data_IF_295013966403
#
_entry.id   IF_295013966403
#
_cell.length_a   1.000
_cell.length_b   1.000
_cell.length_c   1.000
_cell.angle_alpha   90.00
_cell.angle_beta   90.00
_cell.angle_gamma   90.00
#
_symmetry.space_group_name_H-M   'P 1'
#
loop_
_entity.id
_entity.type
_entity.pdbx_description
1 polymer ?
2 non-polymer ?
3 water ?
#
# COMPACT_ATOMS: atom_id res chain seq x y z
N UNK A 1 18.30 -2.41 3.60
CA UNK A 1 18.43 -1.06 3.13
C UNK A 1 17.45 -0.08 3.70
N UNK A 2 17.66 1.17 3.37
CA UNK A 2 16.82 2.31 3.73
C UNK A 2 16.23 2.77 2.37
N UNK A 3 14.90 2.66 2.27
CA UNK A 3 14.24 2.97 0.96
C UNK A 3 13.36 4.17 1.21
N UNK A 4 13.65 5.22 0.42
CA UNK A 4 12.89 6.46 0.48
C UNK A 4 11.67 6.28 -0.49
N UNK A 5 10.70 7.10 -0.34
CA UNK A 5 9.43 7.04 -1.08
C UNK A 5 9.22 8.11 -2.13
N UNK A 6 10.31 8.78 -2.50
CA UNK A 6 10.24 9.79 -3.55
C UNK A 6 9.81 9.02 -4.78
N UNK A 7 10.11 7.75 -4.94
CA UNK A 7 9.69 6.96 -6.10
C UNK A 7 8.86 5.78 -5.52
N UNK A 8 8.29 4.94 -6.34
CA UNK A 8 7.56 3.76 -5.95
C UNK A 8 8.59 2.78 -5.43
N UNK A 9 8.40 2.27 -4.24
CA UNK A 9 9.37 1.26 -3.69
C UNK A 9 9.37 -0.12 -4.32
N UNK A 10 9.89 -0.24 -5.53
CA UNK A 10 10.02 -1.44 -6.33
C UNK A 10 11.38 -2.11 -6.11
N UNK A 11 11.29 -3.40 -5.92
CA UNK A 11 12.45 -4.26 -5.67
C UNK A 11 12.27 -5.46 -6.59
N UNK A 12 13.37 -6.17 -6.68
CA UNK A 12 13.56 -7.39 -7.40
C UNK A 12 13.26 -8.56 -6.47
N UNK A 13 12.46 -9.45 -7.01
CA UNK A 13 12.06 -10.66 -6.27
C UNK A 13 12.42 -11.86 -7.13
N UNK A 14 12.66 -12.96 -6.44
CA UNK A 14 12.93 -14.20 -7.15
C UNK A 14 11.85 -15.16 -6.65
N UNK A 15 11.16 -15.74 -7.58
CA UNK A 15 10.07 -16.68 -7.31
C UNK A 15 9.91 -17.57 -8.54
N UNK A 16 9.76 -18.82 -8.18
CA UNK A 16 9.55 -19.93 -9.15
C UNK A 16 10.78 -19.98 -10.07
N UNK A 17 11.86 -19.40 -9.59
CA UNK A 17 13.11 -19.34 -10.39
C UNK A 17 13.06 -18.16 -11.37
N UNK A 18 12.15 -17.24 -11.18
CA UNK A 18 12.02 -16.07 -12.05
C UNK A 18 12.30 -14.80 -11.32
N UNK A 19 12.88 -13.82 -11.93
CA UNK A 19 13.13 -12.50 -11.33
C UNK A 19 11.92 -11.63 -11.71
N UNK A 20 11.38 -10.84 -10.84
CA UNK A 20 10.23 -9.97 -11.21
C UNK A 20 10.45 -8.74 -10.38
N UNK A 21 9.77 -7.70 -10.64
CA UNK A 21 9.78 -6.48 -9.90
C UNK A 21 8.47 -6.49 -9.11
N UNK A 22 8.44 -6.07 -7.87
CA UNK A 22 7.27 -6.02 -6.98
C UNK A 22 7.34 -4.79 -6.16
N UNK A 23 6.24 -4.21 -5.77
CA UNK A 23 6.14 -3.04 -4.94
C UNK A 23 6.09 -3.43 -3.45
N UNK A 24 6.79 -2.67 -2.59
CA UNK A 24 6.68 -3.02 -1.12
C UNK A 24 5.46 -2.17 -0.71
N UNK A 25 4.44 -2.86 -0.21
CA UNK A 25 3.20 -2.08 0.03
C UNK A 25 2.70 -2.30 1.40
N UNK A 26 2.84 -1.32 2.25
CA UNK A 26 2.35 -1.55 3.61
C UNK A 26 0.81 -1.46 3.72
N UNK A 27 0.09 -0.99 2.71
CA UNK A 27 -1.38 -0.88 2.71
C UNK A 27 -1.94 -2.25 2.23
N UNK A 28 -1.10 -3.22 2.01
CA UNK A 28 -1.55 -4.54 1.59
C UNK A 28 -1.34 -5.61 2.67
N UNK A 29 -2.49 -6.27 3.07
CA UNK A 29 -2.32 -7.36 4.06
C UNK A 29 -1.51 -8.54 3.56
N UNK A 30 -1.70 -8.96 2.36
CA UNK A 30 -1.11 -10.06 1.68
C UNK A 30 -0.38 -9.64 0.36
N UNK A 31 0.38 -10.64 -0.07
CA UNK A 31 1.16 -10.62 -1.26
C UNK A 31 0.31 -11.16 -2.43
N UNK A 32 0.25 -10.27 -3.41
CA UNK A 32 -0.47 -10.53 -4.63
C UNK A 32 0.42 -10.36 -5.86
N UNK A 33 0.62 -11.38 -6.66
CA UNK A 33 1.41 -11.30 -7.88
C UNK A 33 0.50 -11.55 -9.08
N UNK A 34 0.99 -11.12 -10.20
CA UNK A 34 0.31 -11.29 -11.47
C UNK A 34 0.40 -12.79 -11.82
N UNK A 35 -0.49 -13.08 -12.75
CA UNK A 35 -0.64 -14.44 -13.27
C UNK A 35 0.62 -15.19 -13.58
N UNK A 36 0.88 -16.28 -12.91
CA UNK A 36 2.08 -17.11 -13.15
C UNK A 36 1.71 -18.52 -12.64
N UNK A 37 2.39 -19.52 -13.17
CA UNK A 37 2.15 -20.91 -12.71
C UNK A 37 3.12 -21.20 -11.54
N UNK A 38 2.52 -21.49 -10.39
CA UNK A 38 3.45 -21.82 -9.28
C UNK A 38 3.17 -23.31 -9.06
N UNK A 39 4.19 -23.98 -8.59
CA UNK A 39 4.05 -25.43 -8.33
C UNK A 39 3.10 -25.61 -7.15
N UNK A 40 2.48 -26.78 -7.10
CA UNK A 40 1.55 -27.19 -6.05
C UNK A 40 0.08 -26.90 -6.19
N UNK A 41 -0.56 -27.03 -5.03
CA UNK A 41 -2.00 -26.83 -4.84
C UNK A 41 -2.40 -25.40 -4.56
N UNK A 42 -3.52 -25.02 -5.17
CA UNK A 42 -4.04 -23.65 -4.91
C UNK A 42 -5.54 -23.77 -4.61
N UNK A 43 -6.03 -22.74 -3.98
CA UNK A 43 -7.43 -22.62 -3.61
C UNK A 43 -7.88 -21.23 -4.06
N UNK A 44 -9.07 -21.12 -4.64
CA UNK A 44 -9.65 -19.89 -5.11
C UNK A 44 -9.97 -18.96 -3.95
N UNK A 45 -9.83 -17.66 -4.09
CA UNK A 45 -10.20 -16.82 -2.92
C UNK A 45 -10.57 -15.44 -3.42
N UNK A 46 -11.27 -14.60 -2.73
CA UNK A 46 -11.66 -13.28 -3.09
C UNK A 46 -10.95 -12.27 -2.15
N UNK A 47 -10.47 -11.20 -2.81
CA UNK A 47 -9.82 -10.12 -2.06
C UNK A 47 -10.30 -8.80 -2.56
N UNK A 48 -10.23 -7.78 -1.76
CA UNK A 48 -10.62 -6.45 -2.05
C UNK A 48 -9.48 -5.44 -2.06
N UNK A 49 -9.71 -4.41 -2.83
CA UNK A 49 -8.81 -3.30 -3.10
C UNK A 49 -9.56 -2.04 -3.26
N UNK A 50 -9.10 -0.87 -3.67
CA UNK A 50 -9.94 0.31 -3.73
C UNK A 50 -10.98 0.23 -4.87
N UNK A 51 -10.75 -0.60 -5.83
CA UNK A 51 -11.67 -0.75 -6.95
C UNK A 51 -12.70 -1.84 -6.66
N UNK A 52 -12.55 -2.74 -5.72
CA UNK A 52 -13.52 -3.79 -5.46
C UNK A 52 -12.84 -5.11 -5.23
N UNK A 53 -13.53 -6.21 -5.49
CA UNK A 53 -13.14 -7.58 -5.23
C UNK A 53 -12.78 -8.34 -6.43
N UNK A 54 -11.72 -9.09 -6.27
CA UNK A 54 -11.27 -9.84 -7.46
C UNK A 54 -11.08 -11.23 -6.90
N UNK A 55 -10.92 -12.12 -7.78
CA UNK A 55 -10.71 -13.50 -7.50
C UNK A 55 -9.24 -13.84 -7.67
N UNK A 56 -8.66 -14.63 -6.77
CA UNK A 56 -7.26 -15.01 -6.93
C UNK A 56 -7.17 -16.48 -6.55
N UNK A 57 -6.05 -17.02 -6.88
CA UNK A 57 -5.63 -18.36 -6.56
C UNK A 57 -4.72 -18.20 -5.33
N UNK A 58 -4.81 -19.02 -4.33
CA UNK A 58 -3.99 -18.94 -3.11
C UNK A 58 -3.00 -20.05 -3.07
N UNK A 59 -1.71 -19.76 -2.98
CA UNK A 59 -0.63 -20.76 -2.83
C UNK A 59 0.04 -20.55 -1.45
N UNK A 60 0.10 -21.68 -0.73
CA UNK A 60 0.70 -21.63 0.60
C UNK A 60 2.17 -22.09 0.53
N UNK A 61 2.88 -21.60 1.55
CA UNK A 61 4.29 -22.03 1.70
C UNK A 61 5.18 -21.91 0.49
N UNK A 62 5.16 -20.74 -0.11
CA UNK A 62 6.00 -20.46 -1.30
C UNK A 62 7.26 -19.68 -0.84
N UNK A 63 8.36 -20.17 -1.40
CA UNK A 63 9.64 -19.49 -1.07
C UNK A 63 9.76 -18.32 -2.04
N UNK A 64 10.07 -17.18 -1.47
CA UNK A 64 10.31 -15.98 -2.29
C UNK A 64 11.55 -15.29 -1.73
N UNK A 65 12.34 -14.75 -2.67
CA UNK A 65 13.55 -13.99 -2.17
C UNK A 65 13.33 -12.53 -2.49
N UNK A 66 13.38 -11.67 -1.50
CA UNK A 66 13.16 -10.24 -1.75
C UNK A 66 14.46 -9.47 -1.46
N UNK A 67 15.06 -8.95 -2.52
CA UNK A 67 16.37 -8.24 -2.31
C UNK A 67 17.31 -9.18 -1.55
N UNK A 68 17.27 -10.40 -1.99
CA UNK A 68 18.03 -11.49 -1.41
C UNK A 68 17.56 -11.94 -0.03
N UNK A 69 16.53 -11.40 0.60
CA UNK A 69 16.15 -11.94 1.93
C UNK A 69 15.06 -13.00 1.68
N UNK A 70 15.14 -14.17 2.24
CA UNK A 70 14.19 -15.28 2.11
C UNK A 70 12.96 -15.12 3.02
N UNK A 71 11.85 -15.47 2.36
CA UNK A 71 10.49 -15.45 2.94
C UNK A 71 9.80 -16.72 2.41
N UNK A 72 9.03 -17.35 3.28
CA UNK A 72 8.26 -18.59 2.97
C UNK A 72 6.85 -18.28 3.49
N UNK A 73 5.92 -18.22 2.52
CA UNK A 73 4.57 -17.78 3.01
C UNK A 73 3.57 -17.86 1.85
N UNK A 74 2.46 -17.27 2.13
CA UNK A 74 1.35 -17.25 1.17
C UNK A 74 1.49 -16.25 0.08
N UNK A 75 1.19 -16.75 -1.10
CA UNK A 75 1.17 -15.84 -2.29
C UNK A 75 -0.20 -16.02 -3.00
N UNK A 76 -0.86 -14.94 -3.28
CA UNK A 76 -2.12 -14.87 -4.06
C UNK A 76 -1.69 -14.52 -5.52
N UNK A 77 -2.20 -15.23 -6.52
CA UNK A 77 -1.86 -15.00 -7.95
C UNK A 77 -3.17 -14.52 -8.59
N UNK A 78 -3.19 -13.37 -9.26
CA UNK A 78 -4.41 -12.82 -9.87
C UNK A 78 -4.17 -11.54 -10.64
N UNK A 79 -5.27 -10.88 -11.04
CA UNK A 79 -5.26 -9.65 -11.81
C UNK A 79 -4.97 -8.34 -11.10
N UNK A 80 -3.76 -8.30 -10.54
CA UNK A 80 -3.30 -7.08 -9.85
C UNK A 80 -2.63 -6.17 -10.85
N UNK A 81 -2.79 -4.85 -10.75
CA UNK A 81 -2.11 -3.89 -11.62
C UNK A 81 -0.58 -4.01 -11.51
N UNK A 82 -0.01 -4.45 -10.39
CA UNK A 82 1.40 -4.68 -10.13
C UNK A 82 1.65 -5.79 -9.13
N UNK A 83 2.79 -6.41 -9.14
CA UNK A 83 3.26 -7.40 -8.16
C UNK A 83 3.39 -6.60 -6.86
N UNK A 84 2.78 -7.04 -5.79
CA UNK A 84 2.83 -6.32 -4.53
C UNK A 84 3.24 -7.26 -3.40
N UNK A 85 4.13 -6.74 -2.54
CA UNK A 85 4.61 -7.52 -1.39
C UNK A 85 3.80 -6.97 -0.23
N UNK A 86 2.90 -7.80 0.36
CA UNK A 86 2.16 -7.16 1.49
C UNK A 86 2.87 -7.51 2.79
N UNK A 87 2.17 -7.11 3.85
CA UNK A 87 2.59 -7.31 5.25
C UNK A 87 2.93 -8.72 5.65
N UNK A 88 2.38 -9.81 5.17
CA UNK A 88 2.68 -11.16 5.53
C UNK A 88 4.17 -11.47 5.25
N UNK A 89 4.72 -10.86 4.20
CA UNK A 89 6.13 -11.13 3.78
C UNK A 89 7.03 -9.99 4.28
N UNK A 90 6.54 -8.78 4.38
CA UNK A 90 7.32 -7.66 4.88
C UNK A 90 7.78 -7.97 6.29
N UNK A 91 6.87 -8.61 7.08
CA UNK A 91 7.24 -8.94 8.45
C UNK A 91 8.28 -10.01 8.49
N UNK A 92 8.28 -10.97 7.62
CA UNK A 92 9.26 -12.06 7.62
C UNK A 92 10.69 -11.51 7.42
N UNK A 93 10.84 -10.51 6.57
CA UNK A 93 12.14 -9.89 6.21
C UNK A 93 12.52 -8.75 7.12
N UNK A 94 11.81 -8.47 8.14
CA UNK A 94 11.90 -7.52 9.20
C UNK A 94 11.87 -6.07 8.74
N UNK A 95 10.99 -5.87 7.79
CA UNK A 95 10.75 -4.52 7.28
C UNK A 95 9.92 -3.67 8.20
N UNK A 96 10.34 -2.39 8.44
CA UNK A 96 9.61 -1.44 9.25
C UNK A 96 9.45 -0.11 8.56
N UNK A 97 8.53 0.72 8.99
CA UNK A 97 8.33 2.07 8.47
C UNK A 97 9.05 2.95 9.53
N UNK A 98 9.69 4.04 9.18
CA UNK A 98 10.32 4.88 10.18
C UNK A 98 10.23 6.30 9.73
N UNK A 99 10.18 7.22 10.65
CA UNK A 99 10.21 8.67 10.30
C UNK A 99 10.49 9.38 11.62
N UNK B 1 9.36 7.65 14.92
CA UNK B 1 8.77 6.38 15.38
C UNK B 1 9.19 5.27 14.45
N UNK B 2 9.10 4.04 14.94
CA UNK B 2 9.43 2.87 14.16
C UNK B 2 8.11 2.07 14.16
N UNK B 3 7.43 2.04 13.03
CA UNK B 3 6.11 1.34 12.98
C UNK B 3 6.31 -0.06 12.47
N UNK B 4 6.01 -1.11 13.22
CA UNK B 4 6.13 -2.50 12.79
C UNK B 4 4.93 -2.84 11.85
N UNK B 5 5.01 -3.97 11.15
CA UNK B 5 3.88 -4.28 10.21
C UNK B 5 3.08 -5.50 10.57
N UNK B 6 3.14 -5.87 11.84
CA UNK B 6 2.40 -7.03 12.35
C UNK B 6 0.86 -6.74 12.19
N UNK B 7 0.54 -5.53 12.42
CA UNK B 7 -0.83 -4.98 12.31
C UNK B 7 -0.76 -4.02 11.10
N UNK B 8 -1.85 -3.52 10.61
CA UNK B 8 -2.03 -2.57 9.56
C UNK B 8 -1.46 -1.26 10.14
N UNK B 9 -0.60 -0.58 9.41
CA UNK B 9 -0.04 0.67 9.94
C UNK B 9 -1.02 1.79 10.02
N UNK B 10 -1.84 1.82 11.03
CA UNK B 10 -2.81 2.87 11.29
C UNK B 10 -2.25 3.86 12.31
N UNK B 11 -2.36 5.12 11.98
CA UNK B 11 -1.90 6.21 12.89
C UNK B 11 -3.00 7.27 12.91
N UNK B 12 -2.79 8.26 13.73
CA UNK B 12 -3.67 9.40 13.86
C UNK B 12 -3.11 10.55 13.03
N UNK B 13 -4.00 11.17 12.31
CA UNK B 13 -3.74 12.32 11.47
C UNK B 13 -4.67 13.37 12.03
N UNK B 14 -4.38 14.58 11.70
CA UNK B 14 -5.21 15.70 12.16
C UNK B 14 -5.46 16.46 10.88
N UNK B 15 -6.69 16.84 10.65
CA UNK B 15 -7.11 17.56 9.45
C UNK B 15 -8.19 18.52 9.93
N UNK B 16 -7.72 19.75 9.99
CA UNK B 16 -8.42 20.95 10.40
C UNK B 16 -8.85 20.71 11.83
N UNK B 17 -8.04 20.36 12.77
CA UNK B 17 -8.51 20.13 14.16
C UNK B 17 -9.54 19.02 14.31
N UNK B 18 -9.52 18.02 13.46
CA UNK B 18 -10.33 16.81 13.41
C UNK B 18 -9.29 15.69 13.57
N UNK B 19 -9.43 14.78 14.49
CA UNK B 19 -8.41 13.72 14.55
C UNK B 19 -8.96 12.55 13.75
N UNK B 20 -8.21 11.80 13.02
CA UNK B 20 -8.75 10.66 12.27
C UNK B 20 -7.64 9.62 12.17
N UNK B 21 -8.00 8.41 11.87
CA UNK B 21 -7.17 7.26 11.68
C UNK B 21 -6.84 7.18 10.19
N UNK B 22 -5.63 6.77 9.83
CA UNK B 22 -5.24 6.69 8.40
C UNK B 22 -4.22 5.61 8.33
N UNK B 23 -4.15 4.88 7.27
CA UNK B 23 -3.26 3.79 7.00
C UNK B 23 -2.07 4.46 6.24
N UNK B 24 -0.89 3.99 6.67
CA UNK B 24 0.34 4.54 6.05
C UNK B 24 0.64 3.59 4.95
N UNK B 25 0.51 4.09 3.71
CA UNK B 25 0.69 3.12 2.62
C UNK B 25 1.73 3.47 1.59
N UNK B 26 2.76 2.71 1.57
CA UNK B 26 3.88 2.83 0.64
C UNK B 26 3.52 2.38 -0.76
N UNK B 27 2.41 1.65 -0.94
CA UNK B 27 1.99 1.18 -2.23
C UNK B 27 0.93 2.13 -2.81
N UNK B 28 0.69 3.26 -2.24
CA UNK B 28 -0.20 4.31 -2.61
C UNK B 28 0.53 5.55 -3.15
N UNK B 29 0.34 5.80 -4.46
CA UNK B 29 0.98 7.03 -5.04
C UNK B 29 0.38 8.30 -4.46
N UNK B 30 -0.92 8.24 -4.16
CA UNK B 30 -1.69 9.39 -3.71
C UNK B 30 -2.29 9.15 -2.33
N UNK B 31 -2.75 10.20 -1.72
CA UNK B 31 -3.44 10.15 -0.46
C UNK B 31 -4.96 10.13 -0.75
N UNK B 32 -5.66 9.21 -0.10
CA UNK B 32 -7.13 9.14 -0.33
C UNK B 32 -7.87 9.26 0.98
N UNK B 33 -8.71 10.22 1.18
CA UNK B 33 -9.44 10.41 2.42
C UNK B 33 -10.94 10.05 2.17
N UNK B 34 -11.51 9.64 3.29
CA UNK B 34 -12.93 9.28 3.28
C UNK B 34 -13.72 10.50 2.86
N UNK B 35 -14.90 10.18 2.29
CA UNK B 35 -15.82 11.28 1.88
C UNK B 35 -15.89 12.37 2.93
N UNK B 36 -15.79 13.64 2.52
CA UNK B 36 -15.78 14.78 3.49
C UNK B 36 -16.04 16.06 2.68
N UNK B 37 -16.62 17.05 3.29
CA UNK B 37 -16.95 18.33 2.67
C UNK B 37 -15.88 19.39 2.96
N UNK B 38 -14.94 19.48 2.06
CA UNK B 38 -13.85 20.45 2.12
C UNK B 38 -14.25 21.69 1.32
N UNK B 39 -13.95 22.87 1.84
CA UNK B 39 -14.19 24.08 1.08
C UNK B 39 -13.16 24.03 -0.09
N UNK B 40 -13.67 24.51 -1.21
CA UNK B 40 -12.82 24.55 -2.41
C UNK B 40 -13.36 23.91 -3.67
N UNK B 41 -12.55 24.23 -4.68
CA UNK B 41 -12.77 23.74 -6.05
C UNK B 41 -11.83 22.54 -6.11
N UNK B 42 -12.34 21.54 -6.80
CA UNK B 42 -11.59 20.29 -6.95
C UNK B 42 -11.60 20.04 -8.44
N UNK B 43 -10.94 18.97 -8.78
CA UNK B 43 -10.84 18.49 -10.16
C UNK B 43 -11.24 17.02 -9.99
N UNK B 44 -12.04 16.48 -10.89
CA UNK B 44 -12.42 15.07 -10.81
C UNK B 44 -11.17 14.26 -11.17
N UNK B 45 -11.06 13.03 -10.72
CA UNK B 45 -9.99 12.13 -11.06
C UNK B 45 -10.49 10.69 -10.82
N UNK B 46 -9.88 9.76 -11.52
CA UNK B 46 -10.17 8.34 -11.35
C UNK B 46 -8.92 7.61 -10.89
N UNK B 47 -8.92 6.92 -9.76
CA UNK B 47 -7.77 6.18 -9.25
C UNK B 47 -8.06 4.69 -9.33
N UNK B 48 -7.01 3.94 -9.54
CA UNK B 48 -6.99 2.55 -9.71
C UNK B 48 -6.18 1.72 -8.76
N UNK B 49 -6.50 0.43 -8.76
CA UNK B 49 -5.84 -0.52 -7.90
C UNK B 49 -6.52 -1.87 -8.06
N UNK B 50 -6.35 -2.70 -7.07
CA UNK B 50 -6.98 -4.04 -7.13
C UNK B 50 -8.48 -3.82 -7.25
N UNK B 51 -9.05 -4.52 -8.27
CA UNK B 51 -10.49 -4.33 -8.50
C UNK B 51 -10.88 -3.34 -9.54
N UNK B 52 -10.10 -2.36 -10.02
CA UNK B 52 -10.43 -1.36 -10.99
C UNK B 52 -10.29 0.03 -10.43
N UNK B 53 -11.07 0.94 -10.93
CA UNK B 53 -10.99 2.35 -10.56
C UNK B 53 -12.17 2.97 -9.90
N UNK B 54 -12.06 4.02 -9.15
CA UNK B 54 -13.19 4.72 -8.57
C UNK B 54 -13.00 6.20 -8.86
N UNK B 55 -14.06 6.96 -8.75
CA UNK B 55 -14.04 8.38 -9.01
C UNK B 55 -13.82 9.12 -7.72
N UNK B 56 -12.95 10.11 -7.83
CA UNK B 56 -12.60 10.87 -6.56
C UNK B 56 -12.55 12.33 -6.95
N UNK B 57 -12.44 13.19 -6.00
CA UNK B 57 -12.31 14.62 -6.07
C UNK B 57 -10.90 14.94 -5.54
N UNK B 58 -10.28 15.76 -6.31
CA UNK B 58 -8.93 16.22 -6.03
C UNK B 58 -8.92 17.61 -5.45
N UNK B 59 -8.37 17.77 -4.27
CA UNK B 59 -8.21 19.09 -3.61
C UNK B 59 -6.67 19.27 -3.53
N UNK B 60 -6.15 20.45 -3.71
CA UNK B 60 -4.70 20.70 -3.69
C UNK B 60 -4.31 21.50 -2.45
N UNK B 61 -3.08 21.33 -1.99
CA UNK B 61 -2.65 22.12 -0.81
C UNK B 61 -3.44 21.90 0.47
N UNK B 62 -3.61 20.61 0.79
CA UNK B 62 -4.36 20.35 2.04
C UNK B 62 -3.24 20.04 3.05
N UNK B 63 -3.40 20.65 4.19
CA UNK B 63 -2.52 20.48 5.31
C UNK B 63 -3.00 19.35 6.22
N UNK B 64 -2.11 18.40 6.37
CA UNK B 64 -2.47 17.30 7.25
C UNK B 64 -1.28 17.14 8.16
N UNK B 65 -1.53 16.63 9.32
CA UNK B 65 -0.46 16.34 10.29
C UNK B 65 -0.46 14.86 10.58
N UNK B 66 0.57 14.13 10.28
CA UNK B 66 0.76 12.74 10.51
C UNK B 66 1.71 12.64 11.72
N UNK B 67 1.13 12.19 12.82
CA UNK B 67 1.82 12.02 14.11
C UNK B 67 2.66 13.25 14.48
N UNK B 68 2.08 14.40 14.43
CA UNK B 68 2.64 15.71 14.72
C UNK B 68 3.71 16.17 13.73
N UNK B 69 3.60 15.79 12.48
CA UNK B 69 4.51 16.15 11.40
C UNK B 69 3.62 16.76 10.31
N UNK B 70 3.85 17.99 9.92
CA UNK B 70 3.10 18.70 8.88
C UNK B 70 3.53 18.27 7.50
N UNK B 71 2.52 18.15 6.67
CA UNK B 71 2.55 17.73 5.26
C UNK B 71 1.40 18.50 4.65
N UNK B 72 1.65 19.03 3.48
CA UNK B 72 0.68 19.87 2.75
C UNK B 72 0.80 19.30 1.35
N UNK B 73 -0.39 19.14 0.76
CA UNK B 73 -0.26 18.45 -0.54
C UNK B 73 -1.69 18.15 -1.08
N UNK B 74 -1.59 17.38 -2.12
CA UNK B 74 -2.74 16.94 -2.90
C UNK B 74 -3.43 15.75 -2.21
N UNK B 75 -4.71 15.97 -2.04
CA UNK B 75 -5.57 14.86 -1.43
C UNK B 75 -6.75 14.52 -2.32
N UNK B 76 -7.10 13.26 -2.47
CA UNK B 76 -8.27 12.75 -3.23
C UNK B 76 -9.31 12.29 -2.17
N UNK B 77 -10.54 12.73 -2.31
CA UNK B 77 -11.75 12.46 -1.49
C UNK B 77 -12.68 11.53 -2.30
N UNK B 78 -12.96 10.39 -1.75
CA UNK B 78 -13.79 9.37 -2.38
C UNK B 78 -14.34 8.41 -1.35
N UNK B 79 -15.09 7.43 -1.83
CA UNK B 79 -15.80 6.51 -0.88
C UNK B 79 -14.98 5.46 -0.25
N UNK B 80 -13.74 5.80 0.21
CA UNK B 80 -12.89 4.79 0.83
C UNK B 80 -13.40 4.45 2.23
N UNK B 81 -13.16 3.23 2.55
CA UNK B 81 -13.53 2.76 3.92
C UNK B 81 -12.50 3.33 4.90
N UNK B 82 -11.28 3.61 4.38
CA UNK B 82 -10.29 4.22 5.34
C UNK B 82 -9.49 5.34 4.71
N UNK B 83 -9.02 6.19 5.62
CA UNK B 83 -8.10 7.26 5.06
C UNK B 83 -6.75 6.62 4.74
N UNK B 84 -6.20 6.91 3.59
CA UNK B 84 -4.93 6.37 3.12
C UNK B 84 -3.90 7.48 2.83
N UNK B 85 -2.77 7.35 3.56
CA UNK B 85 -1.70 8.37 3.35
C UNK B 85 -0.76 7.76 2.33
N UNK B 86 -0.60 8.48 1.23
CA UNK B 86 0.30 7.90 0.23
C UNK B 86 1.69 8.60 0.26
N UNK B 87 2.47 8.20 -0.72
CA UNK B 87 3.87 8.63 -0.95
C UNK B 87 4.06 10.13 -1.04
N UNK B 88 3.12 10.87 -1.60
CA UNK B 88 3.06 12.27 -1.78
C UNK B 88 3.19 12.95 -0.43
N UNK B 89 2.69 12.37 0.64
CA UNK B 89 2.72 12.97 1.93
C UNK B 89 3.75 12.26 2.76
N UNK B 90 3.98 11.02 2.56
CA UNK B 90 4.95 10.22 3.32
C UNK B 90 6.38 10.81 3.14
N UNK B 91 6.76 11.22 1.96
CA UNK B 91 8.06 11.86 1.77
C UNK B 91 8.15 13.13 2.56
N UNK B 92 7.20 14.00 2.68
CA UNK B 92 7.31 15.23 3.44
C UNK B 92 7.60 15.07 4.91
N UNK B 93 7.40 13.85 5.44
CA UNK B 93 7.63 13.64 6.86
C UNK B 93 8.88 12.82 7.12
N UNK B 94 9.63 12.43 6.13
CA UNK B 94 10.84 11.63 6.41
C UNK B 94 10.64 10.18 6.44
N UNK B 95 9.45 9.75 5.95
CA UNK B 95 9.20 8.27 6.00
C UNK B 95 10.01 7.46 5.04
N UNK B 96 10.64 6.34 5.51
CA UNK B 96 11.44 5.42 4.76
C UNK B 96 11.02 4.00 5.16
N UNK B 97 11.31 3.00 4.41
CA UNK B 97 11.11 1.60 4.67
C UNK B 97 12.50 1.06 5.05
N UNK B 98 12.67 0.34 6.10
CA UNK B 98 14.00 -0.21 6.42
C UNK B 98 13.92 -1.70 6.64
N UNK B 99 14.84 -2.43 6.10
CA UNK B 99 15.05 -3.85 6.26
C UNK B 99 16.56 -4.19 6.05
X LIG C 1 -5.91 -4.83 1.71
X LIG C 1 -7.02 -4.65 2.71
X LIG C 1 -9.38 -4.07 2.70
X LIG C 1 -9.43 -4.03 4.06
X LIG C 1 -10.59 -3.61 4.73
X LIG C 1 -11.71 -3.25 4.05
X LIG C 1 -11.75 -3.34 2.65
X LIG C 1 -12.91 -2.96 1.93
X LIG C 1 -12.87 -3.03 0.57
X LIG C 1 -11.71 -3.45 -0.11
X LIG C 1 -10.58 -3.79 0.56
X LIG C 1 -10.54 -3.76 1.96
X LIG C 1 -4.89 -5.35 2.15
X LIG C 1 -8.25 -4.45 2.08
X LIG C 1 -6.10 -4.58 0.42
X LIG C 1 -5.12 -4.66 -0.63
X LIG C 1 -5.15 -3.33 -1.37
X LIG C 1 -5.84 -3.10 -2.35
X LIG C 1 -5.25 -5.80 -1.60
X LIG C 1 -5.25 -7.06 -0.77
X LIG C 1 -6.44 -7.33 -0.07
X LIG C 1 -4.38 -8.04 -0.50
X LIG C 1 -6.26 -8.46 0.63
X LIG C 1 -5.06 -8.96 0.36
X LIG C 1 -4.52 -2.34 -0.70
X LIG C 1 -4.47 -0.96 -1.07
X LIG C 1 -4.93 -0.13 0.13
X LIG C 1 -6.32 -0.55 0.68
X LIG C 1 -7.46 0.02 -0.25
X LIG C 1 -6.52 -0.08 2.11
X LIG C 1 -8.78 -0.57 0.33
X LIG C 1 -7.93 -0.37 2.67
X LIG C 1 -9.05 0.02 1.71
X LIG C 1 -3.15 -0.48 -1.64
X LIG C 1 -1.95 -0.60 -0.91
X LIG C 1 -2.84 -1.22 -2.98
X LIG C 1 -2.11 -0.46 -4.10
X LIG C 1 -1.54 -1.36 -5.18
X LIG C 1 -2.60 -2.27 -5.87
X LIG C 1 -0.76 -0.53 -6.25
X LIG C 1 -2.31 -2.43 -2.69
X LIG C 1 -3.03 0.63 -4.64
X LIG C 1 -4.20 0.37 -4.97
X LIG C 1 -2.54 1.88 -4.67
X LIG C 1 -3.24 3.03 -5.20
X LIG C 1 -2.26 3.51 -6.33
X LIG C 1 -1.17 3.97 -6.05
X LIG C 1 -3.56 4.18 -4.29
X LIG C 1 -4.32 3.94 -2.96
X LIG C 1 -4.41 5.21 -5.05
X LIG C 1 -5.49 3.03 -3.21
X LIG C 1 -2.58 3.33 -7.58
X LIG C 1 -1.91 3.72 -8.76
X LIG C 1 -1.28 2.57 -9.46
X LIG C 1 -0.05 2.15 -8.96
X LIG C 1 0.64 1.08 -9.53
X LIG C 1 0.02 0.44 -10.61
X LIG C 1 -1.22 0.88 -11.07
X LIG C 1 -1.86 1.93 -10.51
#
# INVERSE_FOLDING_TARGET
>A
PQVTLWQRPLVTIKIGGQLKEALLDTGADDTVLEEMSLPGRWKPKMIGGIGGFIKVRQYDQILIEICGHKAIGTVLVGPTPVNIIGRNLLTQIGCTLNF
>B
PQVTLWQRPLVTIKIGGQLKEALLDTGADDTVLEEMSLPGRWKPKMIGGIGGFIKVRQYDQILIEICGHKAIGTVLVGPTPVNIIGRNLLTQIGCTLNF
>C hetero
1 1ZK C CA C1 C2 C3 C4 C4A C5 C6 C7 C8 C1A O O1 N CA1 C9 O2 CB CG ND1 CD2 CE1 NE2 N1 CA2 CB1 CG1 CD1 CD21 CE11 CE2 CZ CH OH CB11 CA' CB' CG11 CG2 OB1 CC O3 N2 CA3 CD O4 CB2 CG12 CG21 CD11 N3 CM C21 C31 C41 C51 C61 N11
#
